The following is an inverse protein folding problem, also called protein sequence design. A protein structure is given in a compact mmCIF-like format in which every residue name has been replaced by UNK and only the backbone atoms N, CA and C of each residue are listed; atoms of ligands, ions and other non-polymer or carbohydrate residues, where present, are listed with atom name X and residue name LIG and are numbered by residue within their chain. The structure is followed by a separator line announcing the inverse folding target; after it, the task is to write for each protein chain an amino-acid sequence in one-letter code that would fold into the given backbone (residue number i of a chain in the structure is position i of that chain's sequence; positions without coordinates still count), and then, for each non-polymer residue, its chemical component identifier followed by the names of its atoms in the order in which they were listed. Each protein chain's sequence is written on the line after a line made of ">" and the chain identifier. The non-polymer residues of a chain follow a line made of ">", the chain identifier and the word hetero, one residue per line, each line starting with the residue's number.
data_IF_435772826601
#
_entry.id   IF_435772826601
#
_cell.length_a   1.000
_cell.length_b   1.000
_cell.length_c   1.000
_cell.angle_alpha   90.00
_cell.angle_beta   90.00
_cell.angle_gamma   90.00
#
_symmetry.space_group_name_H-M   'P 1'
#
loop_
_entity.id
_entity.type
_entity.pdbx_description
1 polymer ?
2 water ?
#
# COMPACT_ATOMS: atom_id res chain seq x y z
N UNK A 12 18.30 10.85 5.20
CA UNK A 12 17.03 11.63 5.26
C UNK A 12 16.59 11.85 6.71
N UNK A 13 15.87 12.95 6.93
CA UNK A 13 15.47 13.36 8.29
C UNK A 13 13.96 13.48 8.43
N UNK A 14 13.48 13.39 9.66
CA UNK A 14 12.07 13.65 9.97
C UNK A 14 11.84 15.15 9.97
N UNK A 15 10.83 15.60 9.22
CA UNK A 15 10.51 17.01 9.13
C UNK A 15 9.39 17.35 10.13
N UNK A 16 9.73 18.19 11.10
CA UNK A 16 8.76 18.67 12.07
C UNK A 16 7.99 19.82 11.46
N UNK A 17 6.66 19.72 11.52
CA UNK A 17 5.76 20.71 10.92
C UNK A 17 5.09 21.53 12.02
N UNK A 18 5.37 22.84 12.05
CA UNK A 18 4.95 23.69 13.18
C UNK A 18 3.89 24.74 12.84
N UNK A 19 3.40 24.71 11.61
CA UNK A 19 2.37 25.66 11.17
C UNK A 19 1.53 25.05 10.05
N UNK A 20 0.35 25.64 9.82
CA UNK A 20 -0.49 25.24 8.69
C UNK A 20 0.21 25.52 7.36
N UNK A 21 0.96 26.61 7.29
CA UNK A 21 1.75 26.94 6.10
C UNK A 21 2.77 25.83 5.81
N UNK A 22 3.50 25.40 6.84
CA UNK A 22 4.48 24.32 6.69
C UNK A 22 3.83 23.00 6.27
N UNK A 23 2.70 22.68 6.88
CA UNK A 23 1.92 21.49 6.51
C UNK A 23 1.57 21.53 5.03
N UNK A 24 0.97 22.64 4.62
CA UNK A 24 0.54 22.83 3.23
C UNK A 24 1.71 22.64 2.25
N UNK A 25 2.84 23.27 2.56
CA UNK A 25 4.04 23.20 1.71
C UNK A 25 4.58 21.79 1.59
N UNK A 26 4.66 21.08 2.71
CA UNK A 26 5.17 19.70 2.71
C UNK A 26 4.27 18.76 1.93
N UNK A 27 2.96 18.87 2.17
CA UNK A 27 1.99 18.02 1.48
C UNK A 27 1.93 18.31 -0.02
N UNK A 28 1.90 19.58 -0.42
CA UNK A 28 1.84 19.88 -1.85
C UNK A 28 3.11 19.48 -2.59
N UNK A 29 4.27 19.64 -1.96
CA UNK A 29 5.55 19.24 -2.56
C UNK A 29 5.66 17.73 -2.72
N UNK A 30 5.19 16.99 -1.71
CA UNK A 30 5.14 15.53 -1.77
C UNK A 30 4.16 15.05 -2.83
N UNK A 31 2.99 15.67 -2.90
CA UNK A 31 1.97 15.32 -3.89
C UNK A 31 2.43 15.53 -5.33
N UNK A 32 3.15 16.63 -5.56
CA UNK A 32 3.74 16.92 -6.88
C UNK A 32 4.77 15.84 -7.28
N UNK A 33 5.60 15.45 -6.32
CA UNK A 33 6.60 14.42 -6.52
C UNK A 33 6.02 13.00 -6.45
N UNK A 34 4.71 12.91 -6.19
CA UNK A 34 3.97 11.64 -6.08
C UNK A 34 4.57 10.66 -5.05
N UNK A 35 5.08 11.19 -3.94
CA UNK A 35 5.67 10.30 -2.95
C UNK A 35 4.83 10.08 -1.69
N UNK A 36 5.05 8.92 -1.07
CA UNK A 36 4.38 8.55 0.17
C UNK A 36 4.74 9.56 1.26
N UNK A 37 3.72 9.94 2.02
CA UNK A 37 3.91 10.74 3.24
C UNK A 37 3.48 9.91 4.43
N UNK A 38 4.37 9.80 5.41
CA UNK A 38 4.07 9.14 6.68
C UNK A 38 4.13 10.22 7.77
N UNK A 39 3.03 10.38 8.49
CA UNK A 39 2.93 11.41 9.51
C UNK A 39 2.80 10.80 10.90
N UNK A 40 3.73 11.17 11.78
CA UNK A 40 3.66 10.82 13.18
C UNK A 40 2.89 11.92 13.90
N UNK A 41 1.67 11.61 14.32
CA UNK A 41 0.89 12.49 15.18
C UNK A 41 1.27 12.24 16.63
N UNK A 42 1.84 13.26 17.25
CA UNK A 42 2.50 13.10 18.55
C UNK A 42 2.08 14.16 19.58
N UNK A 43 2.48 13.94 20.82
CA UNK A 43 2.33 14.92 21.89
C UNK A 43 3.53 14.84 22.82
N UNK A 44 3.96 16.00 23.31
CA UNK A 44 5.15 16.11 24.17
C UNK A 44 5.00 15.35 25.49
N UNK A 45 3.79 15.33 26.03
CA UNK A 45 3.50 14.67 27.30
C UNK A 45 3.30 13.16 27.18
N UNK A 46 3.15 12.69 25.95
CA UNK A 46 2.84 11.30 25.64
C UNK A 46 4.08 10.40 25.74
N UNK A 47 4.03 9.44 26.67
CA UNK A 47 5.12 8.48 26.87
C UNK A 47 5.44 7.58 25.69
N UNK A 48 4.44 6.82 25.18
CA UNK A 48 4.60 6.02 23.96
C UNK A 48 5.18 6.78 22.75
N UNK A 49 4.89 8.08 22.67
CA UNK A 49 5.38 8.94 21.60
C UNK A 49 6.91 9.13 21.68
N UNK A 50 7.43 9.16 22.91
CA UNK A 50 8.88 9.25 23.16
C UNK A 50 9.56 7.94 22.78
N UNK A 51 8.92 6.82 23.07
CA UNK A 51 9.41 5.49 22.71
C UNK A 51 9.55 5.33 21.20
N UNK A 52 8.57 5.84 20.46
CA UNK A 52 8.51 5.67 19.00
C UNK A 52 9.35 6.67 18.21
N UNK A 53 9.76 7.76 18.86
CA UNK A 53 10.56 8.79 18.18
C UNK A 53 11.81 8.24 17.47
N UNK A 54 12.67 7.47 18.18
CA UNK A 54 13.82 6.85 17.50
C UNK A 54 13.45 5.86 16.38
N UNK A 55 12.38 5.10 16.58
CA UNK A 55 11.92 4.11 15.60
C UNK A 55 11.50 4.83 14.31
N UNK A 56 10.76 5.92 14.47
CA UNK A 56 10.28 6.73 13.36
C UNK A 56 11.43 7.41 12.61
N UNK A 57 12.38 7.97 13.37
CA UNK A 57 13.56 8.61 12.79
C UNK A 57 14.45 7.62 12.03
N UNK A 58 14.58 6.41 12.57
CA UNK A 58 15.33 5.34 11.90
C UNK A 58 14.71 4.98 10.55
N UNK A 59 13.37 4.83 10.52
CA UNK A 59 12.65 4.51 9.29
C UNK A 59 12.80 5.59 8.22
N UNK A 60 12.84 6.84 8.66
CA UNK A 60 13.03 7.97 7.75
C UNK A 60 14.36 7.92 7.02
N UNK A 61 15.41 7.49 7.72
CA UNK A 61 16.74 7.32 7.12
C UNK A 61 16.75 6.16 6.13
N UNK A 62 16.01 5.11 6.47
CA UNK A 62 15.94 3.88 5.67
C UNK A 62 15.09 4.01 4.41
N UNK A 63 14.21 5.02 4.39
CA UNK A 63 13.30 5.21 3.27
C UNK A 63 13.29 6.66 2.78
N UNK A 64 14.38 7.08 2.11
CA UNK A 64 14.52 8.48 1.68
C UNK A 64 13.57 8.88 0.55
N UNK A 65 12.94 7.91 -0.11
CA UNK A 65 11.97 8.17 -1.17
C UNK A 65 10.61 8.63 -0.64
N UNK A 66 10.37 8.40 0.65
CA UNK A 66 9.15 8.86 1.30
C UNK A 66 9.44 10.03 2.24
N UNK A 67 8.42 10.83 2.50
CA UNK A 67 8.53 12.00 3.38
C UNK A 67 7.95 11.67 4.75
N UNK A 68 8.76 11.84 5.79
CA UNK A 68 8.34 11.53 7.15
C UNK A 68 8.12 12.82 7.92
N UNK A 69 6.88 13.05 8.34
CA UNK A 69 6.49 14.29 9.00
C UNK A 69 6.12 14.06 10.46
N UNK A 70 6.42 15.04 11.29
CA UNK A 70 6.04 15.00 12.70
C UNK A 70 5.08 16.16 12.98
N UNK A 71 3.92 15.84 13.56
CA UNK A 71 2.90 16.84 13.89
C UNK A 71 2.48 16.73 15.35
N UNK A 72 2.60 17.84 16.07
CA UNK A 72 2.15 17.91 17.46
C UNK A 72 0.66 18.25 17.48
N UNK A 73 -0.14 17.35 18.04
CA UNK A 73 -1.60 17.48 18.00
C UNK A 73 -2.13 18.70 18.75
N UNK A 74 -1.34 19.20 19.71
CA UNK A 74 -1.70 20.41 20.45
C UNK A 74 -1.30 21.66 19.69
N UNK A 75 -0.28 21.53 18.83
CA UNK A 75 0.23 22.66 18.05
C UNK A 75 -0.59 22.91 16.79
N UNK A 76 -0.95 21.82 16.11
CA UNK A 76 -1.70 21.89 14.86
C UNK A 76 -3.03 21.15 14.95
N UNK A 77 -3.94 21.69 15.75
CA UNK A 77 -5.24 21.08 15.99
C UNK A 77 -6.09 20.80 14.74
N UNK A 78 -6.17 21.75 13.78
CA UNK A 78 -6.96 21.48 12.57
C UNK A 78 -6.50 20.25 11.81
N UNK A 79 -5.20 19.98 11.80
CA UNK A 79 -4.68 18.80 11.10
C UNK A 79 -4.99 17.51 11.86
N UNK A 80 -4.82 17.53 13.18
CA UNK A 80 -5.22 16.39 14.00
C UNK A 80 -6.72 16.13 13.82
N UNK A 81 -7.53 17.19 13.87
CA UNK A 81 -8.99 17.06 13.76
C UNK A 81 -9.42 16.53 12.40
N UNK A 82 -8.75 17.00 11.35
CA UNK A 82 -9.00 16.59 9.98
C UNK A 82 -8.98 15.06 9.84
N UNK A 83 -8.03 14.43 10.50
CA UNK A 83 -7.83 12.98 10.40
C UNK A 83 -8.38 12.20 11.60
N UNK A 84 -9.17 12.90 12.43
CA UNK A 84 -9.79 12.31 13.63
C UNK A 84 -8.76 11.60 14.51
N UNK A 85 -7.69 12.31 14.85
CA UNK A 85 -6.62 11.76 15.68
C UNK A 85 -6.88 12.13 17.14
N UNK A 86 -7.21 11.12 17.95
CA UNK A 86 -7.46 11.30 19.39
C UNK A 86 -6.67 10.30 20.21
N UNK A 87 -5.99 9.39 19.52
CA UNK A 87 -5.07 8.43 20.14
C UNK A 87 -3.66 8.71 19.64
N UNK A 88 -2.68 8.61 20.54
CA UNK A 88 -1.30 8.91 20.20
C UNK A 88 -0.32 7.85 20.74
N UNK A 89 0.74 7.54 19.97
CA UNK A 89 1.00 8.08 18.63
C UNK A 89 0.12 7.44 17.55
N UNK A 90 -0.27 8.26 16.58
CA UNK A 90 -0.95 7.75 15.39
C UNK A 90 -0.02 8.00 14.21
N UNK A 91 0.26 6.94 13.45
CA UNK A 91 1.05 7.08 12.24
C UNK A 91 0.12 6.94 11.04
N UNK A 92 0.06 8.00 10.24
CA UNK A 92 -0.87 8.07 9.11
C UNK A 92 -0.09 7.98 7.81
N UNK A 93 -0.59 7.17 6.87
CA UNK A 93 0.04 6.99 5.57
C UNK A 93 -0.82 7.64 4.52
N UNK A 94 -0.23 8.52 3.71
CA UNK A 94 -0.98 9.27 2.70
C UNK A 94 -0.18 9.41 1.40
N UNK A 95 -0.85 9.18 0.28
CA UNK A 95 -0.23 9.31 -1.03
C UNK A 95 -1.22 9.95 -1.99
N UNK A 96 -0.82 11.08 -2.56
CA UNK A 96 -1.61 11.83 -3.54
C UNK A 96 -3.04 12.11 -3.07
N UNK A 97 -3.16 12.53 -1.81
CA UNK A 97 -4.43 12.98 -1.24
C UNK A 97 -5.26 11.90 -0.54
N UNK A 98 -4.86 10.65 -0.71
CA UNK A 98 -5.60 9.52 -0.16
C UNK A 98 -4.88 8.88 1.03
N UNK A 99 -5.62 8.63 2.10
CA UNK A 99 -5.10 7.89 3.25
C UNK A 99 -4.95 6.42 2.85
N UNK A 100 -3.75 5.88 3.05
CA UNK A 100 -3.43 4.51 2.64
C UNK A 100 -3.44 3.53 3.81
N UNK A 101 -3.15 4.04 5.01
CA UNK A 101 -3.04 3.20 6.19
C UNK A 101 -2.94 4.02 7.47
N UNK A 102 -3.11 3.38 8.61
CA UNK A 102 -2.95 4.00 9.92
C UNK A 102 -2.43 2.98 10.93
N UNK A 103 -1.48 3.42 11.76
CA UNK A 103 -0.97 2.61 12.87
C UNK A 103 -1.22 3.40 14.15
N UNK A 104 -1.88 2.78 15.11
CA UNK A 104 -2.24 3.45 16.37
C UNK A 104 -1.53 2.78 17.54
N UNK A 105 -0.74 3.57 18.26
CA UNK A 105 -0.01 3.09 19.43
C UNK A 105 1.45 2.83 19.12
N UNK A 106 2.19 2.43 20.15
CA UNK A 106 3.61 2.15 20.02
C UNK A 106 3.87 0.73 19.53
N UNK A 107 3.40 0.43 18.31
CA UNK A 107 3.59 -0.90 17.74
C UNK A 107 4.70 -0.88 16.69
N UNK A 108 5.92 -1.17 17.16
CA UNK A 108 7.12 -1.04 16.33
C UNK A 108 7.12 -1.92 15.08
N UNK A 109 6.70 -3.17 15.25
CA UNK A 109 6.69 -4.16 14.18
C UNK A 109 5.68 -3.80 13.08
N UNK A 110 4.50 -3.33 13.49
CA UNK A 110 3.43 -2.97 12.56
C UNK A 110 3.79 -1.71 11.75
N UNK A 111 4.36 -0.71 12.42
CA UNK A 111 4.82 0.50 11.75
C UNK A 111 5.89 0.19 10.71
N UNK A 112 6.88 -0.62 11.10
CA UNK A 112 7.97 -1.01 10.21
C UNK A 112 7.46 -1.75 8.98
N UNK A 113 6.56 -2.71 9.18
CA UNK A 113 6.01 -3.52 8.09
C UNK A 113 5.23 -2.67 7.10
N UNK A 114 4.44 -1.73 7.60
CA UNK A 114 3.57 -0.90 6.77
C UNK A 114 4.34 0.17 5.98
N UNK A 115 5.44 0.67 6.56
CA UNK A 115 6.34 1.55 5.83
C UNK A 115 6.98 0.81 4.65
N UNK A 116 7.44 -0.41 4.91
CA UNK A 116 8.01 -1.27 3.87
C UNK A 116 7.04 -1.57 2.75
N UNK A 117 5.76 -1.76 3.12
CA UNK A 117 4.70 -2.07 2.16
C UNK A 117 4.37 -0.87 1.27
N UNK A 118 4.26 0.31 1.88
CA UNK A 118 3.76 1.48 1.15
C UNK A 118 4.84 2.32 0.46
N UNK A 119 6.09 2.19 0.90
CA UNK A 119 7.19 2.99 0.34
C UNK A 119 7.78 2.40 -0.94
N UNK A 120 7.51 1.12 -1.20
CA UNK A 120 7.99 0.44 -2.39
C UNK A 120 7.28 0.92 -3.66
N UNK A 121 7.83 0.56 -4.82
CA UNK A 121 7.21 0.88 -6.11
C UNK A 121 5.83 0.24 -6.19
N UNK A 122 4.85 1.00 -6.67
CA UNK A 122 3.47 0.52 -6.75
C UNK A 122 3.04 0.32 -8.21
N UNK B 9 -12.53 4.25 7.91
CA UNK B 9 -12.16 3.00 7.18
C UNK B 9 -11.34 3.29 5.94
N UNK B 10 -10.29 2.50 5.74
CA UNK B 10 -9.38 2.68 4.61
C UNK B 10 -9.78 1.79 3.41
N UNK B 11 -9.67 2.34 2.21
CA UNK B 11 -9.98 1.62 0.98
C UNK B 11 -8.94 0.54 0.69
N UNK B 12 -9.41 -0.57 0.09
CA UNK B 12 -8.53 -1.68 -0.28
C UNK B 12 -7.69 -1.33 -1.50
N UNK B 13 -6.46 -1.82 -1.52
CA UNK B 13 -5.50 -1.46 -2.56
C UNK B 13 -4.81 -2.68 -3.17
N UNK B 14 -4.29 -2.51 -4.39
CA UNK B 14 -3.44 -3.50 -5.03
C UNK B 14 -2.13 -3.59 -4.25
N UNK B 15 -1.66 -4.82 -4.03
CA UNK B 15 -0.37 -5.03 -3.37
C UNK B 15 0.69 -5.38 -4.40
N UNK B 16 1.73 -4.56 -4.45
CA UNK B 16 2.82 -4.72 -5.40
C UNK B 16 3.89 -5.66 -4.81
N UNK B 17 4.00 -6.85 -5.38
CA UNK B 17 4.87 -7.90 -4.84
C UNK B 17 6.24 -7.87 -5.51
N UNK B 18 7.29 -7.67 -4.72
CA UNK B 18 8.64 -7.45 -5.28
C UNK B 18 9.66 -8.54 -4.95
N UNK B 19 9.28 -9.48 -4.09
CA UNK B 19 10.18 -10.56 -3.69
C UNK B 19 9.41 -11.86 -3.52
N UNK B 20 10.14 -12.98 -3.54
CA UNK B 20 9.55 -14.29 -3.30
C UNK B 20 9.04 -14.39 -1.87
N UNK B 21 9.74 -13.71 -0.95
CA UNK B 21 9.34 -13.63 0.45
C UNK B 21 7.98 -12.95 0.59
N UNK B 22 7.79 -11.86 -0.13
CA UNK B 22 6.52 -11.13 -0.11
C UNK B 22 5.40 -11.92 -0.77
N UNK B 23 5.72 -12.61 -1.87
CA UNK B 23 4.76 -13.51 -2.51
C UNK B 23 4.26 -14.54 -1.51
N UNK B 24 5.20 -15.24 -0.87
CA UNK B 24 4.88 -16.30 0.07
C UNK B 24 3.96 -15.80 1.18
N UNK B 25 4.28 -14.65 1.76
CA UNK B 25 3.51 -14.04 2.84
C UNK B 25 2.06 -13.75 2.42
N UNK B 26 1.91 -13.10 1.27
CA UNK B 26 0.59 -12.73 0.76
C UNK B 26 -0.29 -13.95 0.50
N UNK B 27 0.28 -14.96 -0.16
CA UNK B 27 -0.47 -16.18 -0.49
C UNK B 27 -0.83 -16.96 0.77
N UNK B 28 0.12 -17.10 1.70
CA UNK B 28 -0.11 -17.76 2.98
C UNK B 28 -1.28 -17.15 3.73
N UNK B 29 -1.26 -15.83 3.88
CA UNK B 29 -2.28 -15.10 4.65
C UNK B 29 -3.65 -15.14 3.97
N UNK B 30 -3.66 -15.08 2.64
CA UNK B 30 -4.88 -15.23 1.87
C UNK B 30 -5.47 -16.63 2.05
N UNK B 31 -4.60 -17.64 1.97
CA UNK B 31 -5.01 -19.04 2.12
C UNK B 31 -5.61 -19.35 3.49
N UNK B 32 -5.01 -18.80 4.54
CA UNK B 32 -5.53 -18.95 5.91
C UNK B 32 -6.90 -18.26 6.06
N UNK B 33 -7.06 -17.13 5.37
CA UNK B 33 -8.33 -16.39 5.39
C UNK B 33 -9.34 -16.93 4.37
N UNK B 34 -8.92 -17.94 3.60
CA UNK B 34 -9.72 -18.53 2.53
C UNK B 34 -10.26 -17.46 1.56
N UNK B 35 -9.36 -16.57 1.15
CA UNK B 35 -9.70 -15.44 0.28
C UNK B 35 -9.31 -15.70 -1.16
N UNK B 36 -10.13 -15.20 -2.08
CA UNK B 36 -9.76 -15.18 -3.50
C UNK B 36 -8.55 -14.28 -3.67
N UNK B 37 -7.60 -14.75 -4.48
CA UNK B 37 -6.44 -13.97 -4.88
C UNK B 37 -6.50 -13.74 -6.39
N UNK B 38 -6.42 -12.48 -6.81
CA UNK B 38 -6.32 -12.13 -8.22
C UNK B 38 -4.96 -11.49 -8.47
N UNK B 39 -4.16 -12.11 -9.33
CA UNK B 39 -2.80 -11.63 -9.61
C UNK B 39 -2.70 -11.03 -11.02
N UNK B 40 -2.22 -9.79 -11.09
CA UNK B 40 -1.93 -9.15 -12.36
C UNK B 40 -0.46 -9.39 -12.70
N UNK B 41 -0.21 -10.25 -13.69
CA UNK B 41 1.13 -10.46 -14.21
C UNK B 41 1.44 -9.44 -15.30
N UNK B 42 2.40 -8.58 -15.02
CA UNK B 42 2.63 -7.38 -15.82
C UNK B 42 4.10 -7.22 -16.22
N UNK B 43 4.34 -6.31 -17.16
CA UNK B 43 5.68 -5.89 -17.51
C UNK B 43 5.68 -4.38 -17.73
N UNK B 44 6.77 -3.73 -17.35
CA UNK B 44 6.87 -2.28 -17.44
C UNK B 44 6.90 -1.76 -18.88
N UNK B 45 7.36 -2.61 -19.80
CA UNK B 45 7.47 -2.25 -21.22
C UNK B 45 6.21 -2.52 -22.05
N UNK B 46 5.13 -2.89 -21.38
CA UNK B 46 3.91 -3.38 -22.03
C UNK B 46 2.79 -2.33 -22.05
N UNK B 47 2.31 -2.01 -23.25
CA UNK B 47 1.21 -1.07 -23.44
C UNK B 47 -0.15 -1.47 -22.86
N UNK B 48 -0.66 -2.66 -23.24
CA UNK B 48 -1.90 -3.19 -22.64
C UNK B 48 -1.88 -3.23 -21.10
N UNK B 49 -0.70 -3.40 -20.52
CA UNK B 49 -0.53 -3.42 -19.07
C UNK B 49 -0.79 -2.04 -18.43
N UNK B 50 -0.45 -0.99 -19.18
CA UNK B 50 -0.69 0.38 -18.74
C UNK B 50 -2.18 0.75 -18.82
N UNK B 51 -2.85 0.21 -19.84
CA UNK B 51 -4.30 0.34 -19.99
C UNK B 51 -5.03 -0.28 -18.79
N UNK B 52 -4.60 -1.49 -18.42
CA UNK B 52 -5.31 -2.28 -17.41
C UNK B 52 -5.02 -1.89 -15.97
N UNK B 53 -3.93 -1.15 -15.75
CA UNK B 53 -3.52 -0.76 -14.39
C UNK B 53 -4.64 -0.07 -13.59
N UNK B 54 -5.24 1.01 -14.14
CA UNK B 54 -6.35 1.67 -13.41
C UNK B 54 -7.59 0.79 -13.24
N UNK B 55 -7.85 -0.08 -14.24
CA UNK B 55 -8.98 -1.01 -14.19
C UNK B 55 -8.80 -2.00 -13.03
N UNK B 56 -7.58 -2.52 -12.89
CA UNK B 56 -7.25 -3.48 -11.85
C UNK B 56 -7.29 -2.82 -10.46
N UNK B 57 -6.79 -1.59 -10.36
CA UNK B 57 -6.83 -0.83 -9.11
C UNK B 57 -8.26 -0.56 -8.64
N UNK B 58 -9.13 -0.22 -9.57
CA UNK B 58 -10.54 0.08 -9.29
C UNK B 58 -11.29 -1.16 -8.78
N UNK B 59 -11.03 -2.31 -9.40
CA UNK B 59 -11.62 -3.56 -8.94
C UNK B 59 -11.18 -3.92 -7.53
N UNK B 60 -9.91 -3.64 -7.23
CA UNK B 60 -9.36 -3.89 -5.89
C UNK B 60 -10.12 -3.18 -4.78
N UNK B 61 -10.51 -1.91 -5.03
CA UNK B 61 -11.26 -1.16 -4.02
C UNK B 61 -12.73 -1.57 -4.01
N UNK B 62 -13.23 -2.08 -5.13
CA UNK B 62 -14.61 -2.53 -5.26
C UNK B 62 -14.83 -3.90 -4.62
N UNK B 63 -13.74 -4.66 -4.44
CA UNK B 63 -13.81 -6.01 -3.87
C UNK B 63 -12.77 -6.20 -2.76
N UNK B 64 -13.00 -5.55 -1.59
CA UNK B 64 -12.05 -5.57 -0.48
C UNK B 64 -11.86 -6.93 0.19
N UNK B 65 -12.82 -7.83 -0.03
CA UNK B 65 -12.78 -9.20 0.46
C UNK B 65 -11.69 -10.03 -0.23
N UNK B 66 -11.39 -9.66 -1.49
CA UNK B 66 -10.43 -10.39 -2.32
C UNK B 66 -9.07 -9.69 -2.27
N UNK B 67 -8.00 -10.47 -2.45
CA UNK B 67 -6.64 -9.93 -2.43
C UNK B 67 -6.11 -9.75 -3.85
N UNK B 68 -5.78 -8.50 -4.19
CA UNK B 68 -5.30 -8.15 -5.53
C UNK B 68 -3.80 -7.88 -5.51
N UNK B 69 -3.04 -8.69 -6.24
CA UNK B 69 -1.59 -8.62 -6.27
C UNK B 69 -1.06 -8.23 -7.64
N UNK B 70 0.05 -7.51 -7.67
CA UNK B 70 0.73 -7.17 -8.90
C UNK B 70 2.14 -7.75 -8.93
N UNK B 71 2.43 -8.51 -9.98
CA UNK B 71 3.72 -9.19 -10.13
C UNK B 71 4.35 -8.86 -11.48
N UNK B 72 5.56 -8.31 -11.45
CA UNK B 72 6.36 -8.11 -12.66
C UNK B 72 7.01 -9.43 -13.05
N UNK B 73 6.76 -9.88 -14.28
CA UNK B 73 7.22 -11.21 -14.73
C UNK B 73 8.75 -11.30 -14.88
N UNK B 74 9.41 -10.16 -15.03
CA UNK B 74 10.87 -10.12 -15.12
C UNK B 74 11.51 -10.11 -13.73
N UNK B 75 10.81 -9.53 -12.75
CA UNK B 75 11.31 -9.45 -11.39
C UNK B 75 11.18 -10.79 -10.66
N UNK B 76 10.05 -11.45 -10.84
CA UNK B 76 9.74 -12.70 -10.15
C UNK B 76 9.48 -13.84 -11.14
N UNK B 77 10.55 -14.24 -11.84
CA UNK B 77 10.46 -15.26 -12.89
C UNK B 77 9.89 -16.62 -12.45
N UNK B 78 10.33 -17.16 -11.28
CA UNK B 78 9.77 -18.45 -10.84
C UNK B 78 8.24 -18.46 -10.70
N UNK B 79 7.66 -17.35 -10.25
CA UNK B 79 6.21 -17.26 -10.08
C UNK B 79 5.49 -17.17 -11.42
N UNK B 80 6.01 -16.36 -12.34
CA UNK B 80 5.47 -16.27 -13.70
C UNK B 80 5.56 -17.61 -14.42
N UNK B 81 6.71 -18.27 -14.29
CA UNK B 81 6.95 -19.56 -14.93
C UNK B 81 6.05 -20.66 -14.38
N UNK B 82 5.80 -20.61 -13.07
CA UNK B 82 4.92 -21.58 -12.41
C UNK B 82 3.56 -21.67 -13.09
N UNK B 83 3.02 -20.51 -13.48
CA UNK B 83 1.71 -20.46 -14.10
C UNK B 83 1.78 -20.36 -15.63
N UNK B 84 2.97 -20.58 -16.17
CA UNK B 84 3.21 -20.53 -17.62
C UNK B 84 2.72 -19.23 -18.25
N UNK B 85 3.12 -18.11 -17.64
CA UNK B 85 2.73 -16.80 -18.15
C UNK B 85 3.72 -16.32 -19.20
N UNK B 86 3.27 -16.29 -20.46
CA UNK B 86 4.09 -15.82 -21.58
C UNK B 86 3.38 -14.74 -22.40
N UNK B 87 2.21 -14.33 -21.91
CA UNK B 87 1.43 -13.24 -22.48
C UNK B 87 1.06 -12.25 -21.39
N UNK B 88 1.19 -10.96 -21.70
CA UNK B 88 0.93 -9.90 -20.72
C UNK B 88 -0.05 -8.83 -21.23
N UNK B 89 -0.96 -8.33 -20.37
CA UNK B 89 -1.14 -8.77 -18.98
C UNK B 89 -1.91 -10.09 -18.88
N UNK B 90 -1.54 -10.91 -17.90
CA UNK B 90 -2.32 -12.09 -17.57
C UNK B 90 -2.84 -11.92 -16.14
N UNK B 91 -4.15 -12.09 -15.99
CA UNK B 91 -4.79 -12.04 -14.67
C UNK B 91 -5.14 -13.45 -14.26
N UNK B 92 -4.63 -13.85 -13.10
CA UNK B 92 -4.79 -15.20 -12.61
C UNK B 92 -5.67 -15.18 -11.37
N UNK B 93 -6.60 -16.12 -11.29
CA UNK B 93 -7.51 -16.23 -10.16
C UNK B 93 -7.17 -17.48 -9.37
N UNK B 94 -6.89 -17.30 -8.08
CA UNK B 94 -6.48 -18.41 -7.21
C UNK B 94 -7.27 -18.40 -5.91
N UNK B 95 -7.62 -19.57 -5.41
CA UNK B 95 -8.22 -19.68 -4.09
C UNK B 95 -7.83 -21.00 -3.44
N UNK B 96 -7.26 -20.91 -2.24
CA UNK B 96 -6.78 -22.07 -1.48
C UNK B 96 -5.87 -22.99 -2.31
N UNK B 97 -4.95 -22.38 -3.05
CA UNK B 97 -3.95 -23.10 -3.85
C UNK B 97 -4.44 -23.61 -5.19
N UNK B 98 -5.68 -23.26 -5.55
CA UNK B 98 -6.29 -23.75 -6.76
C UNK B 98 -6.55 -22.62 -7.75
N UNK B 99 -6.07 -22.79 -8.99
CA UNK B 99 -6.30 -21.82 -10.05
C UNK B 99 -7.73 -21.97 -10.56
N UNK B 100 -8.49 -20.89 -10.45
CA UNK B 100 -9.92 -20.90 -10.76
C UNK B 100 -10.22 -20.35 -12.15
N UNK B 101 -9.41 -19.39 -12.60
CA UNK B 101 -9.66 -18.70 -13.87
C UNK B 101 -8.45 -17.90 -14.32
N UNK B 102 -8.48 -17.48 -15.58
CA UNK B 102 -7.46 -16.62 -16.16
C UNK B 102 -8.08 -15.66 -17.17
N UNK B 103 -7.51 -14.46 -17.25
CA UNK B 103 -7.81 -13.51 -18.32
C UNK B 103 -6.49 -13.16 -18.99
N UNK B 104 -6.43 -13.34 -20.31
CA UNK B 104 -5.23 -13.03 -21.08
C UNK B 104 -5.49 -11.82 -21.97
N UNK B 105 -4.70 -10.78 -21.78
CA UNK B 105 -4.83 -9.55 -22.56
C UNK B 105 -5.63 -8.48 -21.86
N UNK B 106 -5.69 -7.31 -22.49
CA UNK B 106 -6.41 -6.17 -21.95
C UNK B 106 -7.91 -6.26 -22.24
N UNK B 107 -8.57 -7.22 -21.60
CA UNK B 107 -10.00 -7.44 -21.78
C UNK B 107 -10.76 -6.97 -20.54
N UNK B 108 -11.17 -5.70 -20.55
CA UNK B 108 -11.81 -5.07 -19.38
C UNK B 108 -13.11 -5.75 -18.92
N UNK B 109 -14.01 -6.00 -19.88
CA UNK B 109 -15.30 -6.63 -19.58
C UNK B 109 -15.14 -8.01 -18.94
N UNK B 110 -14.21 -8.81 -19.47
CA UNK B 110 -13.98 -10.17 -19.00
C UNK B 110 -13.38 -10.17 -17.61
N UNK B 111 -12.41 -9.29 -17.37
CA UNK B 111 -11.79 -9.19 -16.05
C UNK B 111 -12.82 -8.79 -15.00
N UNK B 112 -13.60 -7.74 -15.30
CA UNK B 112 -14.62 -7.25 -14.38
C UNK B 112 -15.66 -8.34 -14.07
N UNK B 113 -16.10 -9.03 -15.11
CA UNK B 113 -17.08 -10.10 -14.97
C UNK B 113 -16.55 -11.26 -14.12
N UNK B 114 -15.31 -11.65 -14.37
CA UNK B 114 -14.72 -12.79 -13.67
C UNK B 114 -14.39 -12.51 -12.21
N UNK B 115 -13.99 -11.28 -11.91
CA UNK B 115 -13.81 -10.84 -10.54
C UNK B 115 -15.13 -10.93 -9.78
N UNK B 116 -16.19 -10.37 -10.35
CA UNK B 116 -17.53 -10.41 -9.75
C UNK B 116 -18.04 -11.82 -9.52
N UNK B 117 -17.78 -12.70 -10.48
CA UNK B 117 -18.16 -14.10 -10.39
C UNK B 117 -17.43 -14.81 -9.25
N UNK B 118 -16.10 -14.75 -9.28
CA UNK B 118 -15.27 -15.52 -8.34
C UNK B 118 -15.18 -14.94 -6.93
N UNK B 119 -15.43 -13.64 -6.79
CA UNK B 119 -15.41 -13.00 -5.47
C UNK B 119 -16.63 -13.39 -4.63
N UNK B 120 -17.74 -13.68 -5.30
CA UNK B 120 -18.99 -14.03 -4.63
C UNK B 120 -19.08 -15.49 -4.17
N UNK B 121 -18.08 -16.30 -4.55
CA UNK B 121 -18.09 -17.74 -4.27
C UNK B 121 -17.80 -18.06 -2.80
N UNK B 122 -18.53 -18.83 -2.17
#
# INVERSE_FOLDING_TARGET
>A
MAASATAAAVAAEVISVHSLEQWTMQIEEANTAKKLVVIDFTASWCGPCRIMAPVFADLAKKFPNAVFLKVDVDELKPIAEQFSVEAMPTFLFMKEGDVKDRVVGAIKEELTAKVGLHAAAQ
>B
MAASATAAAVAAEVISVHSLEQWTMQIEEANTAKKLVVIDFTASWCGPCRIMAPVFADLAKKFPNAVFLKVDVDELKPIAEQFSVEAMPTFLFMKEGDVKDRVVGAIKEELTAKVGLHAAAQ
#
